data_IF_740873693175
#
_entry.id   IF_740873693175
#
_cell.length_a   1.000
_cell.length_b   1.000
_cell.length_c   1.000
_cell.angle_alpha   90.00
_cell.angle_beta   90.00
_cell.angle_gamma   90.00
#
_symmetry.space_group_name_H-M   'P 1'
#
loop_
_entity.id
_entity.type
_entity.pdbx_description
1 polymer ?
#
# COMPACT_ATOMS: atom_id res chain seq x y z
N UNK A 1 32.29 -33.20 -27.06
CA UNK A 1 33.64 -33.09 -26.70
C UNK A 1 34.03 -34.31 -27.51
N UNK A 2 35.53 -34.25 -27.84
CA UNK A 2 36.00 -34.79 -28.37
C UNK A 2 37.01 -36.08 -28.26
N UNK A 3 36.95 -37.01 -28.73
CA UNK A 3 37.46 -38.10 -28.38
C UNK A 3 38.84 -38.31 -28.67
N UNK A 4 39.53 -37.18 -28.50
CA UNK A 4 41.14 -37.13 -28.97
C UNK A 4 41.88 -36.80 -28.16
N UNK A 5 43.15 -37.52 -27.51
CA UNK A 5 43.46 -37.17 -26.33
C UNK A 5 43.84 -35.28 -26.42
N UNK A 6 43.90 -34.61 -25.11
CA UNK A 6 43.82 -33.53 -24.63
C UNK A 6 44.74 -33.08 -24.03
N UNK A 7 46.14 -34.32 -23.88
CA UNK A 7 47.35 -34.08 -23.30
C UNK A 7 47.84 -34.79 -24.40
N UNK A 8 49.39 -34.33 -23.79
CA UNK A 8 51.12 -35.22 -24.24
C UNK A 8 51.22 -35.02 -25.26
N UNK A 9 51.94 -35.79 -26.48
CA UNK A 9 52.44 -35.65 -27.33
C UNK A 9 51.35 -35.18 -28.65
N UNK A 10 49.99 -35.43 -28.60
CA UNK A 10 48.99 -35.00 -29.91
C UNK A 10 48.62 -33.63 -29.43
N UNK A 11 48.93 -33.12 -28.21
CA UNK A 11 48.75 -31.36 -28.22
C UNK A 11 49.92 -30.86 -28.88
N UNK A 12 51.08 -31.32 -27.63
CA UNK A 12 52.19 -30.96 -27.83
C UNK A 12 53.35 -30.70 -29.25
N UNK A 13 53.25 -31.83 -30.02
CA UNK A 13 53.65 -31.74 -31.32
C UNK A 13 53.01 -30.82 -31.94
N UNK A 14 53.71 -30.12 -32.79
CA UNK A 14 53.23 -29.17 -34.56
C UNK A 14 51.86 -29.83 -35.12
N UNK A 15 51.17 -29.04 -35.85
CA UNK A 15 49.96 -29.77 -36.46
C UNK A 15 50.83 -30.14 -37.73
N UNK A 16 52.12 -29.98 -37.96
CA UNK A 16 52.45 -30.63 -39.23
C UNK A 16 53.00 -32.13 -38.78
N UNK A 17 52.61 -32.08 -37.68
CA UNK A 17 53.79 -33.46 -37.53
C UNK A 17 52.06 -35.10 -37.82
N UNK A 18 52.40 -35.97 -38.13
CA UNK A 18 51.96 -36.85 -38.76
C UNK A 18 51.14 -37.72 -37.44
N UNK A 19 49.96 -37.85 -37.98
CA UNK A 19 48.80 -38.17 -36.47
C UNK A 19 49.63 -39.67 -36.25
N UNK A 20 50.26 -40.56 -37.00
CA UNK A 20 50.89 -41.60 -36.57
C UNK A 20 51.94 -41.26 -35.26
N UNK A 21 52.50 -40.68 -35.75
CA UNK A 21 53.70 -39.82 -34.53
C UNK A 21 53.41 -39.06 -33.40
N UNK A 22 51.98 -38.84 -33.68
CA UNK A 22 51.75 -38.35 -32.60
C UNK A 22 51.02 -39.30 -31.50
N UNK A 23 50.11 -40.51 -32.36
CA UNK A 23 49.66 -41.43 -30.99
C UNK A 23 50.85 -42.63 -30.71
N UNK A 24 51.83 -42.20 -31.40
CA UNK A 24 53.09 -43.64 -30.75
C UNK A 24 53.84 -42.19 -29.96
N UNK A 25 53.72 -41.12 -29.83
CA UNK A 25 54.09 -40.56 -28.52
C UNK A 25 53.28 -40.28 -27.04
N UNK A 26 52.12 -40.92 -27.42
CA UNK A 26 51.37 -40.96 -26.04
C UNK A 26 51.71 -41.60 -25.26
N UNK A 27 51.99 -41.24 -23.93
CA UNK A 27 52.17 -42.38 -22.58
C UNK A 27 50.90 -42.71 -22.07
N UNK A 28 50.89 -43.69 -21.43
CA UNK A 28 49.67 -44.12 -20.71
C UNK A 28 49.07 -43.10 -19.90
N UNK A 29 49.86 -41.69 -19.35
CA UNK A 29 48.72 -41.11 -18.45
C UNK A 29 48.36 -39.95 -19.25
N UNK A 30 48.72 -39.49 -20.83
CA UNK A 30 48.55 -38.92 -21.96
C UNK A 30 47.08 -39.49 -22.11
N UNK A 31 46.87 -40.73 -21.85
CA UNK A 31 45.37 -41.01 -22.38
C UNK A 31 44.36 -41.53 -21.61
N UNK A 32 43.06 -40.30 -21.62
CA UNK A 32 42.25 -41.04 -21.24
C UNK A 32 41.27 -42.22 -21.45
N UNK A 33 41.81 -43.35 -20.72
CA UNK A 33 41.41 -44.44 -20.99
C UNK A 33 39.91 -45.02 -21.16
N UNK A 34 39.04 -43.88 -20.11
CA UNK A 34 37.88 -44.24 -19.83
C UNK A 34 37.37 -42.68 -20.30
N UNK A 35 35.96 -43.33 -20.47
CA UNK A 35 34.93 -41.79 -20.42
C UNK A 35 34.27 -42.52 -18.79
N UNK A 36 33.92 -40.97 -18.79
CA UNK A 36 32.91 -40.80 -16.84
C UNK A 36 32.38 -41.47 -17.05
N UNK A 37 31.11 -41.60 -18.03
CA UNK A 37 30.00 -42.47 -18.16
C UNK A 37 29.93 -43.36 -18.36
N UNK A 38 30.97 -44.21 -18.83
CA UNK A 38 31.06 -45.51 -19.00
C UNK A 38 31.46 -46.61 -17.99
N UNK A 39 32.48 -45.85 -16.80
CA UNK A 39 32.85 -47.00 -15.90
C UNK A 39 32.12 -47.63 -15.12
N UNK A 40 32.01 -49.32 -15.25
CA UNK A 40 31.04 -49.98 -14.53
C UNK A 40 30.07 -50.28 -15.03
N UNK A 41 29.71 -50.29 -16.36
CA UNK A 41 28.76 -50.42 -16.73
C UNK A 41 28.79 -51.99 -17.81
N UNK A 42 27.68 -52.36 -18.14
CA UNK A 42 27.40 -54.00 -18.92
C UNK A 42 28.26 -53.41 -20.11
N UNK A 43 29.22 -54.03 -20.74
CA UNK A 43 29.38 -53.88 -22.48
C UNK A 43 29.50 -55.44 -22.79
N UNK A 44 29.79 -55.19 -24.15
CA UNK A 44 29.54 -56.43 -25.13
C UNK A 44 30.53 -57.28 -24.96
N UNK A 45 30.79 -58.22 -24.49
CA UNK A 45 31.81 -59.44 -24.05
C UNK A 45 32.03 -60.52 -25.11
N UNK A 46 30.81 -61.05 -25.97
CA UNK A 46 30.84 -61.67 -27.12
C UNK A 46 29.62 -61.76 -27.73
N UNK A 47 29.62 -62.35 -28.70
CA UNK A 47 28.45 -62.73 -29.78
C UNK A 47 27.95 -64.41 -29.94
N UNK A 48 27.14 -65.04 -29.30
CA UNK A 48 26.88 -66.40 -29.51
C UNK A 48 27.82 -67.16 -28.72
N UNK A 49 28.85 -67.78 -29.73
CA UNK A 49 29.59 -68.87 -30.04
C UNK A 49 31.17 -68.33 -30.40
N UNK A 50 31.23 -66.69 -30.86
CA UNK A 50 32.35 -66.13 -30.71
C UNK A 50 32.80 -65.49 -29.72
N UNK A 51 34.27 -65.89 -29.12
CA UNK A 51 34.72 -65.34 -28.01
C UNK A 51 35.36 -63.92 -28.15
N UNK A 52 35.19 -63.48 -29.27
CA UNK A 52 35.48 -61.72 -29.00
C UNK A 52 34.32 -61.42 -30.02
N UNK A 53 34.19 -59.99 -30.46
CA UNK A 53 32.89 -59.18 -30.67
C UNK A 53 33.24 -58.89 -32.49
N UNK A 54 32.41 -59.60 -33.07
CA UNK A 54 32.80 -59.67 -34.51
C UNK A 54 31.93 -58.58 -35.20
N UNK A 55 32.63 -57.83 -36.15
CA UNK A 55 32.32 -56.37 -36.98
C UNK A 55 32.40 -56.77 -38.19
N UNK A 56 31.21 -56.60 -38.86
CA UNK A 56 30.99 -56.37 -40.16
C UNK A 56 31.00 -55.10 -40.82
N UNK A 57 32.24 -54.78 -41.93
CA UNK A 57 32.72 -53.74 -42.35
C UNK A 57 32.25 -53.78 -43.81
N UNK A 58 32.92 -52.99 -44.60
CA UNK A 58 32.62 -52.92 -46.11
C UNK A 58 33.16 -54.31 -47.17
N UNK A 59 34.50 -54.09 -46.58
CA UNK A 59 35.43 -55.10 -46.88
C UNK A 59 35.75 -56.46 -46.49
N UNK A 60 35.20 -56.61 -45.74
CA UNK A 60 35.71 -57.88 -43.89
C UNK A 60 34.81 -57.59 -43.26
N UNK A 61 35.03 -58.39 -42.39
CA UNK A 61 34.58 -59.04 -40.83
C UNK A 61 35.99 -58.81 -40.08
N UNK A 62 36.21 -58.14 -39.52
CA UNK A 62 37.51 -57.84 -38.09
C UNK A 62 36.32 -58.19 -36.62
N UNK A 63 37.36 -58.71 -35.63
CA UNK A 63 36.88 -58.37 -34.17
C UNK A 63 37.38 -57.31 -33.31
N UNK A 64 36.93 -57.14 -32.41
CA UNK A 64 37.92 -56.43 -31.33
C UNK A 64 37.99 -57.19 -29.95
N UNK A 65 38.57 -57.34 -29.38
CA UNK A 65 39.09 -58.65 -27.94
C UNK A 65 38.41 -57.71 -26.92
N UNK A 66 37.49 -58.11 -26.33
CA UNK A 66 37.19 -57.34 -24.93
C UNK A 66 37.57 -57.59 -23.76
N UNK A 67 38.82 -58.55 -23.19
CA UNK A 67 39.44 -58.57 -22.88
C UNK A 67 40.28 -57.49 -22.35
N UNK A 68 41.20 -57.37 -24.23
CA UNK A 68 42.27 -56.16 -24.03
C UNK A 68 41.77 -55.04 -23.84
N UNK A 69 40.10 -54.62 -24.34
CA UNK A 69 39.70 -53.50 -23.76
C UNK A 69 39.14 -53.26 -22.39
N UNK A 70 39.52 -54.06 -21.69
CA UNK A 70 38.79 -53.98 -20.04
C UNK A 70 39.14 -52.68 -19.74
N UNK A 71 40.82 -52.17 -20.01
CA UNK A 71 41.15 -50.25 -19.42
C UNK A 71 40.01 -49.75 -19.93
N UNK A 72 39.49 -49.89 -21.33
CA UNK A 72 39.20 -48.53 -21.84
C UNK A 72 37.68 -48.78 -21.10
N UNK A 73 37.23 -49.54 -20.55
CA UNK A 73 35.59 -49.84 -20.50
C UNK A 73 35.64 -49.84 -18.59
N UNK A 74 37.03 -49.06 -18.32
CA UNK A 74 37.25 -48.87 -16.90
C UNK A 74 37.20 -49.93 -15.66
N UNK A 75 37.38 -50.74 -16.66
CA UNK A 75 38.16 -52.51 -15.57
C UNK A 75 39.68 -52.70 -15.28
N UNK A 76 40.05 -52.64 -13.85
CA UNK A 76 41.54 -53.06 -14.06
C UNK A 76 42.00 -54.29 -14.84
N UNK A 77 43.44 -53.95 -14.92
CA UNK A 77 44.02 -55.01 -16.17
C UNK A 77 45.35 -55.27 -14.89
N UNK A 78 44.74 -56.51 -13.85
CA UNK A 78 45.67 -57.23 -13.03
C UNK A 78 46.30 -58.30 -13.55
N UNK A 79 46.16 -59.35 -14.29
CA UNK A 79 46.92 -60.09 -14.59
C UNK A 79 46.71 -60.31 -16.01
N UNK A 80 47.94 -60.79 -17.12
CA UNK A 80 47.97 -61.14 -18.13
C UNK A 80 46.56 -61.47 -18.73
N UNK A 81 46.17 -61.83 -19.77
CA UNK A 81 45.00 -62.99 -20.33
C UNK A 81 45.37 -63.98 -20.65
N UNK A 82 44.69 -64.78 -20.58
CA UNK A 82 45.00 -66.11 -21.20
C UNK A 82 45.14 -66.25 -22.71
N UNK A 83 45.74 -67.33 -23.10
CA UNK A 83 46.03 -67.42 -24.39
C UNK A 83 45.19 -67.51 -25.12
N UNK A 84 43.95 -68.43 -24.55
CA UNK A 84 42.97 -68.76 -25.47
C UNK A 84 42.27 -67.37 -25.33
N UNK A 85 41.90 -66.40 -24.62
CA UNK A 85 41.57 -65.10 -24.73
C UNK A 85 41.84 -64.20 -25.24
N UNK A 86 42.90 -64.51 -26.32
CA UNK A 86 43.62 -63.36 -26.76
C UNK A 86 44.11 -64.01 -28.44
N UNK A 87 43.97 -65.35 -28.46
CA UNK A 87 44.06 -66.10 -29.98
C UNK A 87 43.21 -66.02 -30.99
N UNK A 88 42.09 -65.23 -31.11
CA UNK A 88 41.24 -65.01 -32.22
C UNK A 88 41.41 -63.56 -32.43
N UNK A 89 42.44 -63.39 -33.79
CA UNK A 89 41.96 -62.24 -35.17
C UNK A 89 41.49 -62.55 -36.33
N UNK A 90 40.21 -62.88 -36.08
CA UNK A 90 39.06 -62.96 -37.53
C UNK A 90 39.13 -61.69 -38.28
N UNK A 91 39.89 -62.22 -39.14
CA UNK A 91 39.97 -61.32 -40.50
C UNK A 91 39.83 -62.23 -41.36
N UNK A 92 38.19 -62.23 -42.04
CA UNK A 92 37.89 -62.41 -43.30
C UNK A 92 37.15 -61.89 -44.13
N UNK A 93 37.90 -61.46 -45.70
CA UNK A 93 36.89 -61.11 -46.80
C UNK A 93 35.33 -61.07 -46.81
N UNK A 94 34.51 -60.65 -47.03
CA UNK A 94 32.83 -60.13 -47.25
C UNK A 94 33.06 -61.94 -48.74
N UNK A 95 33.75 -61.35 -50.11
CA UNK A 95 33.95 -61.88 -51.07
C UNK A 95 34.45 -63.48 -50.59
N UNK A 96 33.18 -64.24 -51.24
CA UNK A 96 34.02 -65.93 -50.87
C UNK A 96 33.57 -66.23 -49.13
N UNK A 97 33.27 -65.65 -48.41
CA UNK A 97 32.74 -65.89 -47.00
C UNK A 97 31.46 -65.11 -47.00
N UNK A 98 30.12 -65.50 -47.29
CA UNK A 98 29.03 -65.43 -47.76
C UNK A 98 28.41 -66.34 -45.82
N UNK A 99 28.63 -67.29 -45.92
CA UNK A 99 28.16 -68.14 -45.03
C UNK A 99 28.76 -67.95 -43.87
N UNK A 100 30.26 -67.23 -43.55
CA UNK A 100 30.27 -66.76 -42.36
C UNK A 100 29.60 -65.24 -42.20
N UNK A 101 29.84 -64.36 -42.80
CA UNK A 101 28.93 -63.18 -42.68
C UNK A 101 27.60 -63.12 -42.40
N UNK A 102 27.03 -64.05 -42.90
CA UNK A 102 25.35 -64.71 -41.91
C UNK A 102 25.72 -65.37 -40.57
N UNK A 103 26.61 -65.95 -40.59
CA UNK A 103 27.31 -66.97 -39.61
C UNK A 103 27.07 -65.42 -38.00
N UNK A 104 27.96 -64.85 -38.69
CA UNK A 104 28.33 -63.27 -37.58
C UNK A 104 26.96 -62.70 -37.28
N UNK A 105 26.56 -62.54 -38.48
CA UNK A 105 25.02 -61.20 -38.48
C UNK A 105 23.72 -62.13 -37.44
N UNK A 106 24.23 -63.57 -37.64
CA UNK A 106 22.83 -64.57 -36.63
C UNK A 106 23.93 -64.11 -35.17
N UNK A 107 25.27 -64.13 -35.39
CA UNK A 107 25.60 -64.04 -33.58
C UNK A 107 25.29 -62.81 -32.96
N UNK A 108 24.69 -62.23 -33.82
CA UNK A 108 24.60 -60.45 -33.18
C UNK A 108 23.52 -60.50 -32.80
N UNK A 109 22.23 -61.37 -33.13
CA UNK A 109 21.00 -61.59 -32.21
C UNK A 109 21.29 -61.95 -30.86
N UNK A 110 22.28 -62.59 -30.27
CA UNK A 110 22.35 -62.87 -28.82
C UNK A 110 24.07 -62.35 -28.43
N UNK A 111 23.35 -61.31 -27.92
CA UNK A 111 24.61 -60.56 -27.42
C UNK A 111 24.89 -60.81 -26.02
N UNK A 112 26.60 -61.29 -25.45
CA UNK A 112 26.66 -61.14 -24.24
C UNK A 112 27.20 -60.12 -23.58
N UNK A 113 26.89 -59.68 -22.72
CA UNK A 113 27.15 -58.75 -21.67
C UNK A 113 27.68 -59.35 -20.52
N UNK A 114 28.59 -58.13 -20.14
CA UNK A 114 29.35 -58.14 -18.48
C UNK A 114 29.72 -57.14 -17.86
N UNK A 115 29.54 -57.10 -16.62
CA UNK A 115 29.45 -55.98 -15.73
C UNK A 115 30.01 -56.08 -14.51
N UNK A 116 30.41 -55.87 -14.32
CA UNK A 116 30.98 -55.07 -12.71
C UNK A 116 31.50 -56.38 -12.25
N UNK A 117 30.44 -57.26 -11.36
CA UNK A 117 30.39 -58.18 -10.40
C UNK A 117 31.62 -59.73 -11.69
N UNK A 118 31.39 -59.22 -12.87
CA UNK A 118 31.84 -60.61 -13.55
C UNK A 118 33.48 -60.29 -14.14
N UNK A 119 33.97 -58.78 -13.78
CA UNK A 119 34.91 -58.24 -15.01
C UNK A 119 35.93 -57.88 -13.76
N UNK A 120 35.55 -57.54 -13.02
CA UNK A 120 36.55 -57.20 -11.75
C UNK A 120 36.66 -55.73 -11.55
N UNK A 121 37.61 -54.94 -11.00
CA UNK A 121 37.09 -53.73 -9.72
C UNK A 121 37.19 -52.69 -11.19
N UNK A 122 36.31 -51.93 -11.15
CA UNK A 122 35.80 -50.47 -11.69
C UNK A 122 36.95 -49.73 -11.33
N UNK A 123 38.12 -49.72 -12.05
CA UNK A 123 39.06 -48.53 -12.27
C UNK A 123 40.18 -49.00 -13.55
N UNK A 124 41.11 -47.63 -13.75
CA UNK A 124 41.62 -48.16 -15.31
C UNK A 124 42.68 -48.11 -15.20
N UNK A 125 43.35 -48.87 -14.15
CA UNK A 125 44.85 -49.35 -13.82
C UNK A 125 45.20 -50.24 -14.52
N UNK A 126 46.77 -50.06 -14.84
CA UNK A 126 47.12 -51.20 -15.39
C UNK A 126 48.58 -51.25 -14.18
N UNK A 127 48.45 -53.20 -14.05
CA UNK A 127 49.21 -53.57 -13.68
C UNK A 127 50.49 -54.41 -13.72
N UNK A 128 51.63 -53.51 -13.33
CA UNK A 128 52.62 -54.44 -13.59
C UNK A 128 52.95 -56.02 -14.36
N UNK A 129 52.26 -57.05 -13.81
CA UNK A 129 52.33 -58.42 -14.58
C UNK A 129 51.50 -58.20 -16.45
N UNK A 130 50.38 -57.29 -16.12
CA UNK A 130 49.72 -57.22 -17.53
C UNK A 130 51.00 -56.17 -18.37
N UNK A 131 51.93 -55.15 -17.92
CA UNK A 131 52.66 -54.55 -18.47
C UNK A 131 53.81 -55.17 -19.02
N UNK A 132 54.21 -55.93 -19.02
CA UNK A 132 55.47 -57.11 -18.98
C UNK A 132 54.74 -57.44 -19.92
N UNK A 133 53.64 -58.18 -19.67
CA UNK A 133 53.05 -59.43 -20.99
C UNK A 133 52.99 -58.70 -21.81
N UNK A 134 52.17 -57.34 -21.98
CA UNK A 134 52.27 -56.47 -23.53
C UNK A 134 53.20 -55.78 -23.94
N UNK A 135 54.49 -55.55 -23.30
CA UNK A 135 55.99 -55.32 -23.66
C UNK A 135 56.12 -56.22 -24.30
N UNK A 136 56.79 -57.73 -23.92
CA UNK A 136 56.93 -59.21 -24.33
C UNK A 136 55.63 -59.10 -25.76
N UNK A 137 54.26 -58.99 -25.66
CA UNK A 137 53.39 -58.87 -27.03
C UNK A 137 53.95 -58.28 -28.11
N UNK A 138 54.01 -56.99 -27.63
CA UNK A 138 54.56 -56.05 -28.97
C UNK A 138 56.16 -56.12 -29.25
N UNK A 139 56.97 -56.58 -28.24
CA UNK A 139 58.57 -57.12 -29.03
C UNK A 139 58.14 -58.20 -30.25
N UNK A 140 57.33 -59.16 -30.23
CA UNK A 140 56.74 -60.53 -30.66
C UNK A 140 55.93 -60.46 -32.08
N UNK A 141 54.98 -59.17 -31.97
CA UNK A 141 54.51 -58.64 -33.21
C UNK A 141 55.12 -57.71 -34.10
N UNK A 142 56.42 -57.47 -33.99
CA UNK A 142 57.02 -56.23 -34.30
C UNK A 142 56.45 -55.10 -35.28
N UNK A 143 55.83 -54.42 -34.25
CA UNK A 143 55.18 -53.41 -34.96
C UNK A 143 56.07 -52.15 -35.84
N UNK A 144 55.43 -51.61 -37.00
CA UNK A 144 55.99 -51.38 -38.43
C UNK A 144 56.54 -49.98 -37.35
N UNK A 145 56.43 -49.30 -36.59
CA UNK A 145 57.09 -48.14 -35.64
C UNK A 145 58.06 -48.29 -34.97
N UNK A 146 58.94 -47.23 -34.92
CA UNK A 146 60.19 -46.93 -34.01
C UNK A 146 59.73 -46.54 -32.56
N UNK A 147 59.98 -47.30 -31.34
CA UNK A 147 59.68 -46.57 -30.18
C UNK A 147 60.67 -45.86 -29.62
N UNK A 148 60.53 -44.78 -30.22
CA UNK A 148 61.18 -43.74 -29.34
C UNK A 148 61.02 -42.51 -28.34
N UNK A 149 61.35 -43.20 -27.24
CA UNK A 149 61.06 -42.22 -25.99
C UNK A 149 62.70 -41.59 -25.69
N UNK A 150 62.00 -39.87 -25.09
CA UNK A 150 60.71 -39.27 -25.14
C UNK A 150 60.60 -38.18 -26.33
N UNK A 151 59.54 -38.64 -26.81
CA UNK A 151 58.69 -37.49 -27.77
C UNK A 151 58.47 -36.46 -27.13
N UNK A 152 58.77 -35.90 -26.06
CA UNK A 152 58.13 -34.62 -25.34
C UNK A 152 58.84 -34.44 -24.40
N UNK A 153 59.29 -33.55 -23.68
CA UNK A 153 59.57 -34.02 -21.67
C UNK A 153 58.82 -34.36 -20.72
N UNK A 154 59.36 -35.13 -19.97
CA UNK A 154 58.75 -35.55 -18.61
C UNK A 154 58.52 -34.41 -17.78
N UNK A 155 57.21 -33.38 -17.88
CA UNK A 155 56.75 -32.79 -16.98
C UNK A 155 56.42 -34.23 -15.63
N UNK A 156 57.59 -34.24 -15.04
CA UNK A 156 57.85 -34.41 -13.85
C UNK A 156 56.60 -33.98 -12.45
N UNK A 157 55.53 -35.39 -12.61
CA UNK A 157 54.65 -35.04 -11.66
C UNK A 157 55.16 -35.52 -10.48
N UNK A 158 55.39 -34.29 -9.72
CA UNK A 158 55.93 -34.68 -8.13
C UNK A 158 55.29 -35.87 -7.54
N UNK A 159 55.59 -36.60 -7.55
CA UNK A 159 55.21 -37.93 -6.71
C UNK A 159 55.20 -37.21 -5.45
N UNK A 160 54.61 -36.55 -4.63
CA UNK A 160 54.43 -36.20 -3.17
C UNK A 160 54.01 -37.16 -2.35
N UNK A 161 55.17 -38.64 -2.69
CA UNK A 161 55.70 -39.05 -1.33
C UNK A 161 55.49 -38.43 -0.21
N UNK A 162 54.50 -37.88 0.40
CA UNK A 162 54.00 -37.14 1.73
C UNK A 162 54.71 -38.71 2.56
N UNK A 163 55.47 -37.85 3.44
CA UNK A 163 55.83 -38.51 5.47
C UNK A 163 55.11 -39.10 5.55
N UNK A 164 54.68 -40.63 6.20
CA UNK A 164 53.95 -40.94 7.17
C UNK A 164 53.12 -39.81 8.38
N UNK A 165 54.74 -39.18 8.87
CA UNK A 165 54.12 -37.80 9.77
C UNK A 165 53.52 -36.95 9.56
N UNK A 166 53.47 -36.44 8.12
CA UNK A 166 52.72 -35.14 7.43
C UNK A 166 51.27 -35.79 7.17
N UNK A 167 51.41 -37.42 7.11
CA UNK A 167 49.86 -37.77 6.61
C UNK A 167 49.17 -37.50 8.04
N UNK A 168 49.82 -38.19 9.23
CA UNK A 168 48.90 -38.07 10.55
C UNK A 168 48.95 -37.02 10.76
N UNK A 169 49.57 -36.10 10.50
CA UNK A 169 48.99 -34.50 10.51
C UNK A 169 47.92 -33.83 9.62
N UNK A 170 47.95 -34.48 8.29
CA UNK A 170 46.51 -33.61 7.84
C UNK A 170 45.47 -34.67 8.09
N UNK A 171 46.07 -36.01 8.68
CA UNK A 171 44.63 -36.67 9.03
C UNK A 171 43.89 -35.89 10.21
N UNK A 172 44.90 -35.19 11.60
CA UNK A 172 44.46 -34.60 12.33
C UNK A 172 43.59 -33.27 11.97
N UNK A 173 44.18 -32.64 10.97
CA UNK A 173 43.70 -31.49 10.34
C UNK A 173 42.34 -31.62 10.18
N UNK A 174 42.34 -32.43 9.09
CA UNK A 174 41.49 -33.05 8.71
C UNK A 174 40.00 -33.89 9.29
N UNK A 175 40.16 -33.96 10.36
CA UNK A 175 39.41 -34.81 11.53
C UNK A 175 38.84 -33.50 12.40
N UNK A 176 39.96 -32.34 12.56
CA UNK A 176 39.63 -31.31 13.32
C UNK A 176 38.21 -30.46 12.20
N UNK A 177 38.67 -30.02 11.08
CA UNK A 177 37.69 -29.48 9.91
C UNK A 177 36.60 -30.42 10.02
N UNK A 178 36.40 -31.81 9.97
CA UNK A 178 34.96 -32.21 10.23
C UNK A 178 34.42 -32.11 11.05
N UNK A 179 35.17 -31.84 12.10
CA UNK A 179 34.47 -31.30 13.44
C UNK A 179 33.92 -30.02 13.42
N UNK A 180 34.53 -29.37 13.32
CA UNK A 180 34.25 -27.64 12.71
C UNK A 180 32.91 -27.40 11.78
N UNK A 181 33.25 -28.53 10.77
CA UNK A 181 32.19 -28.62 9.91
C UNK A 181 30.94 -28.82 10.64
N UNK A 182 30.47 -29.83 11.24
CA UNK A 182 29.50 -30.46 11.75
C UNK A 182 28.84 -29.36 12.57
N UNK A 183 29.80 -28.96 13.30
CA UNK A 183 29.56 -27.79 14.64
C UNK A 183 28.84 -26.27 13.62
N UNK A 184 29.75 -25.89 12.70
CA UNK A 184 28.70 -25.11 11.86
C UNK A 184 27.57 -25.42 11.49
N UNK A 185 27.72 -26.46 10.38
CA UNK A 185 26.27 -27.01 10.31
C UNK A 185 25.21 -26.99 10.94
N UNK A 186 25.47 -27.55 12.69
CA UNK A 186 24.41 -27.87 13.43
C UNK A 186 24.36 -26.14 13.96
N UNK A 187 24.93 -25.10 13.80
CA UNK A 187 24.52 -23.88 14.02
C UNK A 187 23.72 -22.40 12.99
N UNK A 188 24.28 -22.99 11.51
CA UNK A 188 23.17 -22.79 10.73
C UNK A 188 21.70 -23.46 10.99
N UNK A 189 21.43 -24.65 11.16
CA UNK A 189 20.21 -25.01 11.81
C UNK A 189 19.50 -24.21 12.53
N UNK A 190 20.54 -23.98 13.80
CA UNK A 190 19.88 -23.22 14.98
C UNK A 190 19.40 -21.70 14.46
N UNK A 191 20.23 -20.88 13.67
CA UNK A 191 19.83 -19.95 13.30
C UNK A 191 18.85 -20.06 12.16
N UNK A 192 18.32 -20.56 11.32
CA UNK A 192 17.52 -21.17 10.47
C UNK A 192 16.19 -20.94 11.23
N UNK A 193 16.08 -21.83 12.46
CA UNK A 193 15.36 -21.94 13.50
C UNK A 193 14.55 -20.87 13.72
N UNK A 194 15.57 -20.05 14.41
CA UNK A 194 15.40 -18.02 14.94
C UNK A 194 14.67 -17.62 13.58
N UNK A 195 15.40 -17.64 12.76
CA UNK A 195 14.64 -16.79 11.95
C UNK A 195 13.56 -17.17 11.05
N UNK A 196 13.05 -18.39 11.30
CA UNK A 196 11.52 -18.92 10.61
C UNK A 196 10.81 -18.53 12.28
N UNK A 197 10.73 -18.33 12.94
CA UNK A 197 9.74 -17.94 14.01
C UNK A 197 10.41 -16.85 13.78
N UNK A 198 10.75 -15.35 13.84
CA UNK A 198 11.15 -14.57 13.87
C UNK A 198 10.54 -13.67 12.43
N UNK A 199 10.51 -14.53 11.41
CA UNK A 199 9.63 -14.52 10.45
C UNK A 199 8.08 -14.16 10.37
N UNK A 200 7.49 -14.92 11.25
CA UNK A 200 6.47 -15.52 11.80
C UNK A 200 5.88 -14.87 12.72
N UNK A 201 6.79 -14.13 13.29
CA UNK A 201 6.60 -13.21 14.59
C UNK A 201 6.32 -11.95 13.67
N UNK A 202 7.41 -11.47 12.82
CA UNK A 202 6.95 -10.25 11.83
C UNK A 202 5.52 -10.44 11.09
N UNK A 203 5.33 -11.72 10.71
CA UNK A 203 4.05 -11.63 10.11
C UNK A 203 2.76 -11.31 10.68
N UNK A 204 2.92 -11.98 11.77
CA UNK A 204 2.03 -11.44 12.93
C UNK A 204 1.86 -10.37 13.75
N UNK A 205 2.88 -9.55 13.40
CA UNK A 205 2.97 -8.24 14.12
C UNK A 205 2.24 -7.17 12.84
N UNK A 206 2.81 -7.68 11.47
CA UNK A 206 2.14 -6.54 10.35
C UNK A 206 0.38 -6.98 9.94
N UNK A 207 -0.48 -7.98 10.44
CA UNK A 207 -1.04 -8.55 10.89
C UNK A 207 -2.30 -7.71 11.82
N UNK A 208 -1.34 -7.01 13.21
CA UNK A 208 -1.95 -6.70 14.27
C UNK A 208 -1.95 -4.99 13.59
N UNK A 209 -0.42 -4.42 13.25
CA UNK A 209 -0.76 -3.23 12.43
C UNK A 209 -1.44 -2.93 11.53
N UNK A 210 -1.78 -3.61 10.99
CA UNK A 210 -2.76 -3.37 9.51
C UNK A 210 -4.07 -3.56 10.07
N UNK A 211 -4.81 -4.06 11.27
CA UNK A 211 -6.16 -4.57 12.05
C UNK A 211 -6.62 -2.85 12.99
N UNK A 212 -5.15 -2.44 13.50
CA UNK A 212 -4.93 -0.72 14.09
C UNK A 212 -5.09 -0.10 13.35
N UNK A 213 -4.65 -0.27 12.05
CA UNK A 213 -4.86 1.06 10.92
C UNK A 213 -6.27 0.97 10.27
N UNK A 214 -6.36 -0.20 10.10
CA UNK A 214 -8.41 -0.10 9.82
C UNK A 214 -9.08 0.35 10.48
N UNK A 215 -8.47 0.13 12.52
CA UNK A 215 -9.81 0.64 13.42
C UNK A 215 -9.73 2.10 13.77
N UNK A 216 -8.20 2.34 13.07
CA UNK A 216 -7.81 3.68 13.19
C UNK A 216 -8.36 4.90 12.22
N UNK A 217 -8.67 3.85 11.17
CA UNK A 217 -9.16 4.77 9.73
C UNK A 217 -10.69 4.62 10.13
N UNK A 218 -11.09 3.93 10.62
CA UNK A 218 -12.77 4.10 10.60
C UNK A 218 -13.44 4.82 11.79
N UNK A 219 -12.11 4.79 13.22
CA UNK A 219 -12.56 5.97 14.46
C UNK A 219 -12.18 7.25 13.58
N UNK A 220 -11.15 7.81 12.56
CA UNK A 220 -10.95 8.59 12.21
C UNK A 220 -12.25 9.43 11.10
N UNK A 221 -12.89 8.41 10.22
CA UNK A 221 -13.83 8.32 9.31
C UNK A 221 -15.38 9.09 10.63
N UNK A 222 -15.35 8.21 11.72
CA UNK A 222 -16.46 8.86 12.91
C UNK A 222 -16.58 9.89 13.43
N UNK A 223 -15.45 10.03 13.87
CA UNK A 223 -14.98 11.35 14.67
C UNK A 223 -15.27 12.79 13.49
N UNK A 224 -14.88 12.49 11.79
CA UNK A 224 -15.12 13.46 11.27
C UNK A 224 -16.55 13.64 10.68
N UNK A 225 -17.56 12.84 10.66
CA UNK A 225 -18.97 12.59 10.93
C UNK A 225 -19.38 13.56 11.86
N UNK A 226 -19.03 13.20 13.29
CA UNK A 226 -19.73 13.99 14.27
C UNK A 226 -19.34 15.13 14.22
N UNK A 227 -17.78 15.66 13.98
CA UNK A 227 -17.42 16.93 13.88
C UNK A 227 -18.35 18.24 12.48
N UNK A 228 -18.31 17.42 11.27
CA UNK A 228 -19.50 17.66 10.32
C UNK A 228 -20.48 18.03 10.68
N UNK A 229 -21.15 16.85 11.91
CA UNK A 229 -22.40 17.53 12.32
C UNK A 229 -22.53 18.41 13.23
N UNK A 230 -21.55 18.65 14.04
CA UNK A 230 -21.36 19.87 15.12
C UNK A 230 -21.10 21.14 14.47
N UNK A 231 -20.51 21.33 13.60
CA UNK A 231 -20.14 22.09 12.48
C UNK A 231 -21.48 22.85 12.01
N UNK A 232 -22.36 21.39 11.30
CA UNK A 232 -23.87 22.19 10.81
C UNK A 232 -24.56 22.47 11.74
N UNK A 233 -24.53 22.07 12.98
CA UNK A 233 -25.75 22.32 14.18
C UNK A 233 -24.91 23.98 14.58
N UNK A 234 -23.73 24.11 14.80
CA UNK A 234 -23.47 25.53 15.01
C UNK A 234 -23.67 26.56 14.04
N UNK A 235 -23.60 26.26 12.89
CA UNK A 235 -24.16 27.03 11.97
C UNK A 235 -25.98 27.49 11.87
N UNK A 236 -26.34 26.72 12.16
CA UNK A 236 -27.92 26.70 12.52
C UNK A 236 -27.96 27.54 13.54
N UNK A 237 -27.39 27.67 14.58
CA UNK A 237 -27.20 28.32 16.26
C UNK A 237 -27.30 29.20 15.92
N UNK A 238 -26.03 29.59 15.34
CA UNK A 238 -25.68 31.01 14.94
C UNK A 238 -26.25 31.56 13.89
N UNK A 239 -27.25 31.26 12.84
CA UNK A 239 -28.83 31.33 11.95
C UNK A 239 -29.69 31.91 13.09
N UNK A 240 -30.25 30.81 13.71
CA UNK A 240 -31.53 31.20 14.73
C UNK A 240 -30.56 31.83 15.82
N UNK A 241 -30.00 32.50 16.32
CA UNK A 241 -29.52 33.32 17.07
C UNK A 241 -29.52 34.26 17.04
N UNK A 242 -29.01 34.78 15.48
CA UNK A 242 -29.45 36.17 14.42
C UNK A 242 -30.48 36.37 14.18
N UNK A 243 -31.30 35.56 13.72
CA UNK A 243 -32.78 35.93 13.96
C UNK A 243 -33.74 35.91 15.41
N UNK A 244 -33.39 36.19 15.81
CA UNK A 244 -33.41 35.95 17.17
C UNK A 244 -33.26 37.50 17.86
N UNK A 245 -31.90 37.92 17.30
CA UNK A 245 -31.69 39.15 17.75
C UNK A 245 -32.47 40.39 17.19
N UNK A 246 -32.79 39.93 15.76
CA UNK A 246 -33.53 41.05 14.87
C UNK A 246 -35.03 40.69 15.19
N UNK A 247 -35.32 39.70 15.68
CA UNK A 247 -37.13 39.86 15.87
C UNK A 247 -37.38 40.50 17.17
N UNK A 248 -36.08 40.31 18.29
CA UNK A 248 -36.19 41.15 19.43
C UNK A 248 -35.76 42.88 18.92
N UNK A 249 -35.02 43.04 18.39
CA UNK A 249 -34.70 44.44 18.02
C UNK A 249 -36.33 44.82 17.22
N UNK A 250 -37.28 44.46 16.25
CA UNK A 250 -38.61 44.83 15.95
C UNK A 250 -39.40 44.83 17.03
N UNK A 251 -39.35 44.50 18.19
CA UNK A 251 -40.58 44.15 18.99
C UNK A 251 -39.54 45.32 20.25
N UNK A 252 -38.72 45.74 20.00
CA UNK A 252 -37.85 46.34 21.09
C UNK A 252 -38.56 48.26 20.68
N UNK A 253 -38.39 48.44 18.87
CA UNK A 253 -38.73 49.44 17.85
C UNK A 253 -40.13 49.35 17.90
N UNK A 254 -40.98 48.18 17.65
CA UNK A 254 -42.45 48.32 18.00
C UNK A 254 -42.92 48.83 19.56
N UNK A 255 -42.18 48.51 20.53
CA UNK A 255 -42.51 49.30 21.67
C UNK A 255 -42.28 50.76 21.97
N UNK A 256 -41.22 51.17 21.60
CA UNK A 256 -40.93 52.49 21.22
C UNK A 256 -41.79 53.67 20.94
N UNK A 257 -42.44 53.07 19.66
CA UNK A 257 -43.22 53.34 18.68
C UNK A 257 -44.75 53.63 19.54
N UNK A 258 -45.11 52.31 19.69
CA UNK A 258 -45.85 51.93 20.89
C UNK A 258 -46.41 53.24 21.88
N UNK A 259 -45.06 53.36 22.48
CA UNK A 259 -44.89 54.60 23.92
C UNK A 259 -45.28 56.19 22.91
N UNK A 260 -44.45 56.08 21.69
CA UNK A 260 -44.70 57.64 21.30
C UNK A 260 -45.90 57.84 21.24
N UNK A 261 -46.49 56.99 20.07
CA UNK A 261 -47.98 57.32 19.83
C UNK A 261 -49.23 57.13 20.86
N UNK A 262 -48.59 56.81 21.95
CA UNK A 262 -49.44 56.79 23.88
C UNK A 262 -49.05 58.32 23.93
N UNK A 263 -47.97 58.79 24.02
CA UNK A 263 -47.52 59.84 24.16
C UNK A 263 -48.38 61.43 23.92
N UNK A 264 -48.44 61.22 22.75
CA UNK A 264 -48.84 62.07 21.44
C UNK A 264 -50.12 61.93 21.36
N UNK A 265 -51.33 61.00 21.88
CA UNK A 265 -52.52 60.94 22.11
C UNK A 265 -52.67 61.36 23.54
N UNK A 266 -51.60 61.63 24.89
CA UNK A 266 -52.08 62.12 25.82
C UNK A 266 -51.68 63.42 25.54
N UNK A 267 -50.93 64.01 24.95
CA UNK A 267 -50.53 65.62 24.79
C UNK A 267 -51.72 65.97 23.83
N UNK A 268 -52.71 65.06 22.77
CA UNK A 268 -53.57 65.43 22.31
C UNK A 268 -55.01 66.04 23.02
N UNK A 269 -54.85 64.84 23.70
CA UNK A 269 -56.03 65.19 25.20
C UNK A 269 -55.76 66.55 25.69
N UNK A 270 -54.60 66.49 26.41
CA UNK A 270 -53.92 67.79 27.36
C UNK A 270 -54.77 68.75 26.58
N UNK A 271 -53.99 69.14 25.31
CA UNK A 271 -54.79 69.91 24.48
C UNK A 271 -56.30 70.30 24.19
N UNK A 272 -56.75 69.63 23.86
CA UNK A 272 -58.44 69.39 23.96
C UNK A 272 -58.65 69.73 25.62
N UNK A 273 -58.44 69.23 26.25
CA UNK A 273 -58.84 69.42 27.57
C UNK A 273 -58.67 71.17 28.36
N UNK A 274 -57.27 71.48 27.79
CA UNK A 274 -56.77 72.99 27.79
C UNK A 274 -58.12 74.06 27.12
N UNK A 275 -58.33 73.58 25.58
CA UNK A 275 -59.10 74.46 24.72
C UNK A 275 -60.48 74.11 25.35
N UNK A 276 -61.23 73.17 26.07
CA UNK A 276 -62.03 73.27 26.72
C UNK A 276 -62.57 74.08 28.01
N UNK A 277 -61.14 74.27 28.65
CA UNK A 277 -61.47 74.63 29.79
C UNK A 277 -61.58 76.32 29.87
N UNK A 278 -60.76 76.41 28.35
CA UNK A 278 -60.96 78.10 27.75
C UNK A 278 -61.89 78.28 27.43
N UNK A 279 -63.01 77.69 26.17
CA UNK A 279 -64.17 78.22 26.07
C UNK A 279 -64.85 78.11 27.19
N UNK A 280 -64.67 77.24 28.27
CA UNK A 280 -65.38 77.34 29.60
C UNK A 280 -65.39 78.34 30.30
N UNK A 281 -64.34 78.93 30.52
CA UNK A 281 -64.14 80.20 30.66
C UNK A 281 -64.39 81.43 30.06
N UNK A 282 -64.61 81.65 29.16
CA UNK A 282 -65.26 82.61 28.15
C UNK A 282 -67.09 82.73 28.13
N UNK A 283 -67.42 81.40 28.25
CA UNK A 283 -68.73 81.15 28.05
C UNK A 283 -69.02 81.70 29.72
N UNK A 284 -68.33 81.20 30.95
CA UNK A 284 -68.59 82.21 32.36
C UNK A 284 -68.74 83.51 32.38
N UNK A 285 -67.54 83.86 31.60
CA UNK A 285 -67.14 85.36 31.60
C UNK A 285 -68.24 86.38 31.15
N UNK A 286 -68.54 85.52 29.39
CA UNK A 286 -70.23 86.02 28.89
C UNK A 286 -70.98 85.89 29.71
N UNK A 287 -71.29 84.83 30.43
CA UNK A 287 -72.65 84.79 31.49
C UNK A 287 -72.68 85.69 32.56
N UNK A 288 -71.37 85.99 33.37
CA UNK A 288 -71.25 87.06 34.14
C UNK A 288 -71.32 88.74 33.64
N UNK A 289 -70.66 88.79 32.84
CA UNK A 289 -70.91 90.40 31.83
C UNK A 289 -72.64 90.27 31.82
N UNK A 290 -73.50 89.42 31.27
CA UNK A 290 -74.58 89.47 30.83
C UNK A 290 -75.28 89.89 32.51
N UNK A 291 -75.11 89.44 33.48
CA UNK A 291 -75.85 89.71 34.51
C UNK A 291 -75.08 90.46 35.46
N UNK A 292 -73.71 91.01 35.21
CA UNK A 292 -73.57 92.73 35.25
C UNK A 292 -74.25 93.80 34.40
N UNK A 293 -74.55 93.48 33.52
CA UNK A 293 -75.41 94.47 32.61
C UNK A 293 -76.64 94.11 32.99
N UNK A 294 -77.45 93.12 33.51
CA UNK A 294 -78.85 92.84 33.66
C UNK A 294 -78.80 93.39 35.34
N UNK A 295 -78.24 93.13 35.97
CA UNK A 295 -78.34 94.12 37.55
C UNK A 295 -77.57 95.27 37.21
N UNK A 296 -76.94 96.13 36.51
CA UNK A 296 -77.39 97.77 35.69
C UNK A 296 -78.20 97.59 35.58
N UNK A 297 -78.87 97.77 34.47
CA UNK A 297 -80.34 97.68 33.88
C UNK A 297 -81.26 98.20 35.41
N UNK A 298 -81.45 97.12 36.23
CA UNK A 298 -82.01 96.75 37.72
C UNK A 298 -81.66 97.79 38.51
N UNK A 299 -80.42 98.22 38.35
CA UNK A 299 -80.04 99.61 39.13
C UNK A 299 -80.61 100.70 38.74
N UNK A 300 -80.60 101.25 37.42
CA UNK A 300 -81.18 102.14 36.73
C UNK A 300 -82.06 102.13 36.76
N UNK A 301 -83.03 101.41 36.60
CA UNK A 301 -84.59 101.26 37.21
C UNK A 301 -85.03 101.47 37.99
N UNK A 302 -84.50 101.04 39.56
CA UNK A 302 -84.24 101.21 40.62
C UNK A 302 -84.42 102.92 40.72
N UNK A 303 -83.29 103.29 40.15
CA UNK A 303 -83.39 104.98 39.95
C UNK A 303 -84.22 105.69 39.52
N UNK A 304 -84.86 105.43 38.37
CA UNK A 304 -85.66 105.42 37.65
C UNK A 304 -87.12 105.83 38.21
N UNK A 305 -87.61 104.72 38.64
CA UNK A 305 -88.81 104.45 39.87
C UNK A 305 -88.65 105.63 41.51
N UNK A 306 -87.36 105.48 41.57
CA UNK A 306 -87.59 106.50 42.92
C UNK A 306 -87.52 107.92 42.32
N UNK A 307 -86.86 108.25 41.37
CA UNK A 307 -87.09 109.35 40.48
C UNK A 307 -88.58 109.89 40.18
N UNK A 308 -89.22 108.77 39.29
CA UNK A 308 -90.68 108.89 39.26
C UNK A 308 -91.69 109.11 40.16
N UNK A 309 -91.49 108.35 41.83
CA UNK A 309 -91.95 108.98 43.01
C UNK A 309 -91.55 110.21 43.36
N UNK A 310 -90.72 110.74 43.28
CA UNK A 310 -90.05 111.96 43.79
C UNK A 310 -90.88 113.08 42.67
N UNK A 311 -90.82 113.16 41.31
CA UNK A 311 -91.43 113.75 40.62
C UNK A 311 -93.49 113.73 41.03
N UNK A 312 -93.77 112.43 40.83
CA UNK A 312 -94.76 112.39 41.56
C UNK A 312 -95.10 113.19 42.64
N UNK A 313 -94.22 113.09 43.60
CA UNK A 313 -94.40 113.76 45.12
C UNK A 313 -94.55 115.18 44.88
N UNK A 314 -93.79 115.80 44.02
CA UNK A 314 -93.66 117.15 43.57
C UNK A 314 -95.28 117.70 43.21
N UNK A 315 -95.25 116.64 42.19
CA UNK A 315 -96.42 116.92 41.66
C UNK A 315 -97.96 116.89 42.42
N UNK A 316 -98.02 116.14 43.53
CA UNK A 316 -98.78 116.45 44.61
C UNK A 316 -98.65 117.80 45.55
N UNK A 317 -97.51 118.06 45.75
CA UNK A 317 -96.95 119.48 46.43
C UNK A 317 -97.77 120.51 45.68
N UNK A 318 -97.38 120.54 44.43
CA UNK A 318 -97.84 121.45 43.33
C UNK A 318 -99.29 121.44 43.25
N UNK A 319 -100.35 120.48 43.53
CA UNK A 319 -101.36 120.37 43.32
C UNK A 319 -102.16 120.73 44.66
N UNK A 320 -101.29 120.55 45.68
CA UNK A 320 -102.05 121.10 47.03
C UNK A 320 -101.36 122.64 47.11
N UNK A 321 -100.24 122.73 46.32
CA UNK A 321 -100.51 124.84 46.31
C UNK A 321 -101.25 125.28 45.57
N UNK A 322 -101.63 124.74 44.69
CA UNK A 322 -102.72 125.44 43.67
C UNK A 322 -104.46 124.86 44.18
N UNK A 323 -104.47 124.17 45.10
CA UNK A 323 -105.63 124.22 46.06
C UNK A 323 -105.82 125.24 46.74
N UNK A 324 -104.72 125.55 47.38
CA UNK A 324 -104.53 126.38 48.86
C UNK A 324 -104.97 127.43 47.80
N UNK A 325 -104.37 127.95 46.31
CA UNK A 325 -104.79 129.38 46.04
C UNK A 325 -105.99 129.59 45.74
N UNK A 326 -106.73 128.51 45.34
CA UNK A 326 -107.96 128.50 45.28
C UNK A 326 -108.92 128.88 46.50
N UNK A 327 -108.56 128.76 47.59
CA UNK A 327 -109.11 129.38 48.52
C UNK A 327 -109.43 130.56 48.98
N UNK A 328 -108.29 131.38 48.54
CA UNK A 328 -108.08 132.93 48.93
C UNK A 328 -108.97 133.58 48.11
N UNK A 329 -109.60 133.75 47.01
CA UNK A 329 -110.61 134.21 46.11
C UNK A 329 -111.78 134.60 46.19
N UNK A 330 -112.61 133.68 46.97
CA UNK A 330 -113.51 133.57 46.94
C UNK A 330 -114.57 134.67 48.28
N UNK A 331 -114.26 135.59 48.11
CA UNK A 331 -116.02 136.39 48.89
C UNK A 331 -116.20 137.20 50.12
N UNK A 332 -115.64 138.85 49.87
CA UNK A 332 -116.74 139.86 50.50
C UNK A 332 -116.71 140.81 49.65
N UNK A 333 -117.19 141.99 50.29
CA UNK A 333 -118.59 142.27 50.63
C UNK A 333 -119.04 143.77 49.66
N UNK A 334 -121.01 144.09 49.94
CA UNK A 334 -121.01 145.33 49.99
C UNK A 334 -122.67 145.33 50.48
N UNK A 335 -122.94 146.00 51.75
CA UNK A 335 -124.21 147.48 52.23
C UNK A 335 -125.14 147.16 51.56
N UNK A 336 -125.99 147.90 52.27
CA UNK A 336 -127.67 148.75 52.22
C UNK A 336 -128.74 148.58 52.59
N UNK A 337 -129.47 149.83 52.77
CA UNK A 337 -130.89 150.04 54.02
C UNK A 337 -131.81 150.45 53.61
N UNK A 338 -132.92 150.02 54.16
CA UNK A 338 -134.21 150.94 54.76
C UNK A 338 -135.13 150.94 54.86
N UNK A 339 -135.95 151.11 56.58
CA UNK A 339 -137.57 151.61 56.45
C UNK A 339 -138.55 150.90 56.30
N UNK A 340 -139.45 150.29 57.16
CA UNK A 340 -140.92 150.31 57.01
C UNK A 340 -141.13 149.38 58.14
#
# INVERSE_FOLDING_TARGET
>A
MGYLPSKGAFVLLGQNVNWATKLMGLRAKDIDWTHGSGVGQDFICSCRGFPNVPLIGVQGCINYNPTLLKRQMGFALELPPYKSDVQESVYFPIEGNQARVKQVAEAWRSIQRKGKVSWGKANNRSFPPFDDWLSKRVELTCLPFPMIDPWYPVIEETSSTVSMNEFLEMKRERDQLLAEKTELEMSVARVQRVNQELKEKMEDQDKRHALEAKRFEMDTAYYGKISQALASSNREHDITKERLARASKVIEDEKRRQILVKGQRDDRVQVLIAEWESEKLKITAERDHYMAERDHYFRQMKIHQKEVGRLQQENTELRFAAEFARMEDEIGPSVGPSSG
#
